data_IF_283576177830
#
_entry.id   IF_283576177830
#
_cell.length_a   1.000
_cell.length_b   1.000
_cell.length_c   1.000
_cell.angle_alpha   90.00
_cell.angle_beta   90.00
_cell.angle_gamma   90.00
#
_symmetry.space_group_name_H-M   'P 1'
#
loop_
_entity.id
_entity.type
_entity.pdbx_description
1 polymer ?
#
# COMPACT_ATOMS: atom_id res chain seq x y z
N UNK A 1 3.15 3.68 -4.64
CA UNK A 1 3.68 5.43 -3.58
C UNK A 1 2.45 6.19 -4.11
N UNK A 2 1.30 6.60 -3.28
CA UNK A 2 0.17 7.45 -3.21
C UNK A 2 0.57 9.06 -2.93
N UNK A 3 0.31 9.72 -3.65
CA UNK A 3 0.19 11.47 -2.90
C UNK A 3 -1.28 11.13 -2.13
N UNK A 4 -1.21 12.24 -1.77
CA UNK A 4 -2.32 12.95 -0.54
C UNK A 4 -3.74 13.15 -1.48
N UNK A 5 -3.33 13.67 -2.83
CA UNK A 5 -4.38 14.03 -3.74
C UNK A 5 -5.06 12.36 -4.02
N UNK A 6 -4.41 11.14 -4.35
CA UNK A 6 -4.92 9.81 -5.13
C UNK A 6 -5.22 9.10 -3.87
N UNK A 7 -5.31 9.69 -2.25
CA UNK A 7 -6.02 8.99 -0.94
C UNK A 7 -7.73 8.55 -1.10
N UNK A 8 -7.98 7.55 -1.13
CA UNK A 8 -9.59 7.16 -1.50
C UNK A 8 -10.51 7.47 -0.14
N UNK A 9 -11.45 7.97 0.57
CA UNK A 9 -11.48 8.22 2.17
C UNK A 9 -11.91 6.78 2.01
N UNK A 10 -12.32 6.44 3.63
CA UNK A 10 -12.27 5.35 4.15
C UNK A 10 -11.87 4.01 4.15
N UNK A 11 -10.63 4.14 2.86
CA UNK A 11 -9.65 3.40 2.81
C UNK A 11 -8.41 3.51 3.78
N UNK A 12 -7.24 2.14 4.02
CA UNK A 12 -6.27 2.08 4.83
C UNK A 12 -5.36 2.12 3.97
N UNK A 13 -4.34 2.57 4.89
CA UNK A 13 -3.54 3.34 4.34
C UNK A 13 -1.92 2.95 5.36
N UNK A 14 -0.72 2.47 5.11
CA UNK A 14 0.44 2.35 6.08
C UNK A 14 1.21 3.66 5.25
N UNK A 15 1.65 4.45 6.32
CA UNK A 15 2.05 6.00 6.45
C UNK A 15 3.46 5.37 6.88
N UNK A 16 4.87 5.98 5.80
CA UNK A 16 5.51 6.23 6.20
C UNK A 16 6.15 7.69 6.57
N UNK A 17 6.56 8.03 7.18
CA UNK A 17 7.07 9.73 8.39
C UNK A 17 8.34 9.45 8.45
N UNK A 18 9.53 10.63 7.88
CA UNK A 18 10.68 10.80 8.19
C UNK A 18 10.70 11.96 8.63
N UNK A 19 11.39 11.93 10.38
CA UNK A 19 11.51 12.85 11.26
C UNK A 19 12.87 12.57 11.55
N UNK A 20 13.64 13.49 11.48
CA UNK A 20 14.76 13.24 12.36
C UNK A 20 16.08 12.24 12.47
N UNK A 21 16.13 11.69 11.01
CA UNK A 21 16.45 10.23 10.89
C UNK A 21 15.90 8.91 11.38
N UNK A 22 14.40 9.03 11.59
CA UNK A 22 14.13 8.09 12.52
C UNK A 22 12.70 8.02 11.47
N UNK A 23 12.78 6.73 10.76
CA UNK A 23 11.59 6.31 10.15
C UNK A 23 10.23 6.00 11.11
N UNK A 24 9.27 6.19 11.24
CA UNK A 24 7.82 6.07 11.79
C UNK A 24 6.69 5.08 10.96
N UNK A 25 6.73 3.97 11.16
CA UNK A 25 5.88 3.35 10.25
C UNK A 25 4.40 3.48 10.94
N UNK A 26 3.33 3.80 10.68
CA UNK A 26 1.72 4.73 11.13
C UNK A 26 0.82 3.52 9.86
N UNK A 27 -0.24 3.21 10.58
CA UNK A 27 -1.32 2.69 9.70
C UNK A 27 -2.68 3.05 10.34
N UNK A 28 -3.19 4.00 9.22
CA UNK A 28 -4.52 4.71 9.49
C UNK A 28 -5.22 4.93 8.20
N UNK A 29 -6.60 5.33 8.85
CA UNK A 29 -7.90 5.18 7.86
C UNK A 29 -7.71 6.58 7.17
N UNK A 30 -7.68 6.89 5.80
CA UNK A 30 -8.28 8.24 5.12
C UNK A 30 -9.30 8.79 5.19
N UNK A 31 -9.63 10.15 5.78
CA UNK A 31 -11.10 10.69 6.16
C UNK A 31 -10.92 11.82 4.92
N UNK A 32 -10.03 12.53 4.86
CA UNK A 32 -10.17 13.99 3.92
C UNK A 32 -8.85 14.55 4.16
N UNK A 33 -8.95 15.23 3.20
CA UNK A 33 -7.85 16.77 3.47
C UNK A 33 -8.23 17.90 4.38
N UNK A 34 -7.23 18.12 4.73
CA UNK A 34 -7.91 19.70 5.73
C UNK A 34 -8.15 20.74 5.11
N UNK A 35 -9.32 21.31 5.65
CA UNK A 35 -9.97 22.70 4.62
C UNK A 35 -9.25 23.88 4.41
N UNK A 36 -8.23 23.75 5.41
CA UNK A 36 -7.15 25.42 5.59
C UNK A 36 -5.95 24.36 4.85
N UNK A 37 -5.78 23.31 4.45
CA UNK A 37 -4.09 23.05 4.40
C UNK A 37 -4.64 21.86 3.43
N UNK A 38 -4.46 21.92 1.97
CA UNK A 38 -5.13 20.79 1.44
C UNK A 38 -3.65 20.08 1.16
N UNK A 39 -2.53 20.04 1.42
CA UNK A 39 -1.23 19.19 1.16
C UNK A 39 -1.41 18.10 2.77
N UNK A 40 -2.32 18.56 3.55
CA UNK A 40 -2.58 17.85 4.62
C UNK A 40 -3.58 16.47 4.62
N UNK A 41 -3.24 15.22 4.97
CA UNK A 41 -4.42 14.33 4.68
C UNK A 41 -4.94 13.84 5.97
N UNK A 42 -5.81 14.31 6.70
CA UNK A 42 -6.65 13.96 7.77
C UNK A 42 -7.09 12.04 7.60
N UNK A 43 -5.99 11.51 8.84
CA UNK A 43 -5.99 10.23 8.97
C UNK A 43 -6.53 10.00 10.35
N UNK A 44 -7.19 8.75 10.24
CA UNK A 44 -7.79 8.18 11.68
C UNK A 44 -7.07 6.87 11.71
N UNK A 45 -6.01 7.23 12.88
CA UNK A 45 -4.95 6.42 12.69
C UNK A 45 -5.23 5.13 14.04
N UNK A 46 -4.76 4.03 14.14
CA UNK A 46 -5.69 3.10 14.87
C UNK A 46 -4.27 2.34 15.80
N UNK A 47 -3.12 2.35 15.43
CA UNK A 47 -1.85 1.34 15.96
C UNK A 47 -0.58 2.90 17.22
N UNK A 48 -1.12 3.84 17.59
CA UNK A 48 -0.38 4.45 18.17
C UNK A 48 -0.95 3.71 19.51
N UNK A 49 -0.23 3.48 20.45
CA UNK A 49 -0.33 2.48 21.88
C UNK A 49 -0.24 4.09 23.08
N UNK A 50 0.02 5.24 22.49
CA UNK A 50 -0.20 5.84 23.93
C UNK A 50 -1.49 6.90 23.25
N UNK A 51 -1.70 6.41 22.68
CA UNK A 51 -3.35 7.52 21.57
C UNK A 51 -4.77 6.89 21.54
N UNK A 52 -5.62 7.70 22.22
CA UNK A 52 -7.02 6.94 21.87
C UNK A 52 -7.56 6.73 20.36
N UNK A 53 -8.07 5.49 20.40
CA UNK A 53 -8.26 5.01 18.82
C UNK A 53 -8.86 5.76 18.22
N UNK A 54 -10.04 7.36 18.76
CA UNK A 54 -10.49 7.90 17.35
C UNK A 54 -9.73 9.20 17.16
N UNK A 55 -8.38 9.49 17.64
CA UNK A 55 -7.54 10.71 17.25
C UNK A 55 -7.11 10.94 15.74
N UNK A 56 -7.41 11.64 15.23
CA UNK A 56 -7.53 12.12 13.81
C UNK A 56 -6.28 13.12 14.02
N UNK A 57 -5.41 12.83 12.71
CA UNK A 57 -3.86 13.41 13.02
C UNK A 57 -3.49 13.78 11.27
N UNK A 58 -3.36 15.10 11.23
CA UNK A 58 -2.32 15.88 9.62
C UNK A 58 -1.36 14.73 9.34
N UNK A 59 -1.38 14.92 8.21
CA UNK A 59 -0.16 13.82 7.68
C UNK A 59 0.40 14.48 6.71
N UNK A 60 1.65 15.49 6.09
CA UNK A 60 1.65 16.45 5.46
C UNK A 60 2.34 15.72 3.85
N UNK A 61 2.38 16.27 2.56
CA UNK A 61 2.16 15.58 1.69
C UNK A 61 4.15 15.39 1.54
N UNK A 62 4.74 16.54 2.31
CA UNK A 62 6.04 16.58 2.14
C UNK A 62 7.14 15.97 2.26
N UNK A 63 6.56 15.70 3.52
CA UNK A 63 7.09 14.39 4.81
C UNK A 63 6.58 13.06 4.62
N UNK A 64 5.87 12.59 4.14
CA UNK A 64 4.64 11.22 4.30
C UNK A 64 4.42 10.96 3.05
N UNK A 65 4.88 9.29 3.23
CA UNK A 65 4.86 8.56 2.10
C UNK A 65 3.55 7.29 2.46
N UNK A 66 2.76 7.51 1.31
CA UNK A 66 1.45 6.52 1.56
C UNK A 66 1.40 5.80 0.70
N UNK A 67 0.95 4.32 1.52
CA UNK A 67 1.00 3.02 0.78
C UNK A 67 -0.47 2.69 0.98
N UNK A 68 -1.13 2.05 -0.10
CA UNK A 68 -2.49 1.17 -0.21
C UNK A 68 -2.49 0.01 0.42
N UNK A 69 -2.86 -0.19 1.84
CA UNK A 69 -2.81 -1.83 2.32
C UNK A 69 -3.67 -3.02 1.67
N UNK A 70 -4.35 -2.62 0.61
CA UNK A 70 -5.34 -3.21 -0.10
C UNK A 70 -4.68 -3.73 -1.53
N UNK A 71 -4.57 -2.30 -1.96
CA UNK A 71 -3.35 -2.81 -3.19
C UNK A 71 -1.83 -3.55 -3.43
N UNK A 72 -1.51 -3.35 -2.43
CA UNK A 72 -0.31 -4.21 -1.76
C UNK A 72 -0.39 -5.91 -1.53
N UNK A 73 -1.85 -5.96 -1.11
CA UNK A 73 -2.25 -7.27 -0.52
C UNK A 73 -2.89 -7.86 -2.29
N UNK A 74 -3.78 -6.93 -3.28
CA UNK A 74 -4.22 -7.06 -4.50
C UNK A 74 -2.75 -7.32 -5.33
N UNK A 75 -1.89 -6.88 -4.86
CA UNK A 75 -0.42 -6.87 -6.26
C UNK A 75 0.14 -8.10 -5.53
N UNK A 76 0.17 -8.69 -4.26
CA UNK A 76 0.91 -9.51 -3.76
C UNK A 76 0.51 -10.78 -4.28
N UNK A 77 -0.87 -11.18 -4.57
CA UNK A 77 -1.52 -12.27 -4.76
C UNK A 77 -1.95 -12.26 -6.85
N UNK A 78 -1.60 -11.07 -7.56
CA UNK A 78 -1.55 -10.87 -8.57
C UNK A 78 0.31 -11.55 -9.17
N UNK A 79 0.93 -11.31 -8.29
CA UNK A 79 2.33 -11.77 -8.59
C UNK A 79 2.35 -13.40 -8.60
N UNK A 80 1.74 -14.25 -7.34
CA UNK A 80 1.34 -15.45 -6.92
C UNK A 80 1.11 -16.13 -8.14
N UNK A 81 0.03 -15.72 -9.07
CA UNK A 81 -1.06 -16.15 -10.00
C UNK A 81 0.22 -15.97 -11.09
N UNK A 82 0.44 -15.23 -11.59
CA UNK A 82 1.34 -15.09 -12.66
C UNK A 82 3.38 -15.35 -12.61
N UNK A 83 3.34 -15.98 -11.39
CA UNK A 83 4.44 -17.19 -10.67
C UNK A 83 3.57 -18.46 -11.47
N UNK A 84 2.42 -18.67 -10.95
CA UNK A 84 2.11 -20.09 -10.90
C UNK A 84 1.83 -20.33 -12.49
N UNK A 85 1.22 -19.31 -13.45
CA UNK A 85 0.95 -19.39 -14.51
C UNK A 85 2.22 -19.55 -15.63
N UNK A 86 3.68 -18.97 -15.11
CA UNK A 86 4.99 -19.04 -15.76
C UNK A 86 5.60 -20.79 -15.65
N UNK A 87 5.06 -21.52 -14.23
CA UNK A 87 5.75 -22.42 -14.00
C UNK A 87 4.61 -23.37 -14.65
N UNK A 88 3.60 -23.63 -15.21
CA UNK A 88 2.56 -24.24 -15.54
C UNK A 88 2.79 -24.03 -17.14
N UNK A 89 3.29 -22.62 -17.65
CA UNK A 89 3.59 -22.67 -19.17
C UNK A 89 5.07 -23.25 -19.12
N UNK A 90 6.23 -23.08 -18.92
CA UNK A 90 7.53 -23.56 -18.63
C UNK A 90 7.33 -25.48 -18.69
N UNK A 91 6.37 -26.20 -18.13
CA UNK A 91 6.16 -27.02 -17.99
C UNK A 91 5.63 -28.25 -19.42
N UNK A 92 3.73 -27.26 -19.58
CA UNK A 92 3.73 -27.25 -20.71
C UNK A 92 4.42 -27.58 -22.11
N UNK A 93 5.41 -26.92 -21.98
CA UNK A 93 6.57 -26.39 -23.36
C UNK A 93 7.39 -27.26 -23.01
N UNK A 94 7.49 -28.10 -22.20
CA UNK A 94 8.41 -28.83 -21.81
C UNK A 94 8.02 -30.24 -22.50
N UNK A 95 6.51 -30.50 -22.26
CA UNK A 95 5.73 -31.92 -22.30
C UNK A 95 5.49 -31.50 -23.92
N UNK A 96 5.22 -30.51 -24.33
CA UNK A 96 5.09 -30.20 -25.80
C UNK A 96 6.17 -30.93 -26.48
N UNK A 97 7.42 -30.13 -26.11
CA UNK A 97 8.51 -30.06 -26.84
C UNK A 97 9.61 -31.66 -26.80
N UNK A 98 8.97 -32.32 -25.48
CA UNK A 98 9.74 -33.51 -25.41
C UNK A 98 9.13 -34.92 -26.23
N UNK A 99 7.55 -34.33 -26.36
CA UNK A 99 6.73 -35.46 -27.13
C UNK A 99 6.64 -34.80 -28.97
N UNK A 100 7.45 -34.28 -29.38
CA UNK A 100 7.71 -33.49 -30.47
C UNK A 100 9.27 -33.32 -30.94
N UNK A 101 10.15 -34.37 -30.41
CA UNK A 101 11.26 -34.12 -31.57
C UNK A 101 11.16 -34.97 -32.34
N UNK A 102 11.18 -33.88 -33.27
CA UNK A 102 11.35 -34.02 -35.39
C UNK A 102 12.56 -34.50 -35.67
#
# INVERSE_FOLDING_TARGET
MKSCYELIPERRYMIQRIKNNKTEILEGVFVSLVAYSPTTALMRCMKRKSLPNVAHFGFSYDYDIYYDIQEIRDNATRARQNMENRAVNKILRRLINEEFEW
#
